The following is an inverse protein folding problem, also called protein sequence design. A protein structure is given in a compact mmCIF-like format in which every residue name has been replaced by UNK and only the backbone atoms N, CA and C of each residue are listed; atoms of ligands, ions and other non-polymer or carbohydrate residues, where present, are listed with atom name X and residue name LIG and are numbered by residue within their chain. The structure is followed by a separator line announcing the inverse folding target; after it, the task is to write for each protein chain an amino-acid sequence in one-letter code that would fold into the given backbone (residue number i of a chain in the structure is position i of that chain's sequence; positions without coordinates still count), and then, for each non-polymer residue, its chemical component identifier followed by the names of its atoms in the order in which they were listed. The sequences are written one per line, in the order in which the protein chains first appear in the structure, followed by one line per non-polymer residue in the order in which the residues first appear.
data_IF_277878417738
#
_entry.id   IF_277878417738
#
_cell.length_a   1.000
_cell.length_b   1.000
_cell.length_c   1.000
_cell.angle_alpha   90.00
_cell.angle_beta   90.00
_cell.angle_gamma   90.00
#
_symmetry.space_group_name_H-M   'P 1'
#
loop_
_entity.id
_entity.type
_entity.pdbx_description
1 polymer ?
#
# COMPACT_ATOMS: atom_id res chain seq x y z
N UNK A 1 2.27 -16.43 -12.94
CA UNK A 1 2.29 -15.08 -12.54
C UNK A 1 0.73 -14.43 -13.29
N UNK A 2 1.12 -13.65 -11.41
CA UNK A 2 -0.48 -13.67 -9.99
C UNK A 2 -0.70 -12.09 -9.91
N UNK A 3 -0.84 -11.17 -10.63
CA UNK A 3 -0.53 -9.87 -10.08
C UNK A 3 -1.81 -8.96 -10.68
N UNK A 4 -2.70 -9.39 -11.89
CA UNK A 4 -3.43 -8.58 -12.75
C UNK A 4 -4.87 -9.33 -12.75
N UNK A 5 -5.43 -10.88 -11.87
CA UNK A 5 -6.74 -10.89 -12.36
C UNK A 5 -7.38 -9.72 -11.62
N UNK A 6 -8.65 -9.37 -12.15
CA UNK A 6 -9.89 -8.99 -11.76
C UNK A 6 -10.70 -9.52 -10.70
N UNK A 7 -11.58 -8.67 -9.50
CA UNK A 7 -11.79 -10.11 -8.26
C UNK A 7 -13.04 -10.16 -8.33
N UNK A 8 -13.02 -11.37 -8.77
CA UNK A 8 -13.91 -12.66 -9.11
C UNK A 8 -14.99 -13.17 -8.04
N UNK A 9 -14.67 -12.63 -6.80
CA UNK A 9 -15.49 -12.78 -5.76
C UNK A 9 -16.68 -11.66 -5.40
N UNK A 10 -18.25 -12.20 -4.79
CA UNK A 10 -19.03 -11.50 -4.48
C UNK A 10 -18.43 -10.31 -3.48
N UNK A 11 -17.71 -11.41 -2.35
CA UNK A 11 -17.57 -11.04 -0.98
C UNK A 11 -15.64 -10.54 -1.27
N UNK A 12 -15.37 -9.44 -0.61
CA UNK A 12 -14.29 -9.22 -0.80
C UNK A 12 -13.12 -9.68 -0.49
N UNK A 13 -13.48 -10.40 1.17
CA UNK A 13 -12.53 -11.52 1.76
C UNK A 13 -13.06 -12.89 1.02
N UNK A 14 -13.28 -13.02 0.18
CA UNK A 14 -13.70 -14.35 -0.26
C UNK A 14 -12.30 -14.71 -1.52
N UNK A 15 -11.97 -13.85 -1.70
CA UNK A 15 -10.57 -13.53 -2.93
C UNK A 15 -9.16 -13.99 -2.79
N UNK A 16 -9.07 -15.10 -3.24
CA UNK A 16 -7.72 -15.55 -3.62
C UNK A 16 -6.78 -14.95 -3.58
N UNK A 17 -6.06 -14.13 -2.91
CA UNK A 17 -4.50 -13.14 -3.32
C UNK A 17 -3.96 -14.63 -3.47
N UNK A 18 -2.86 -14.03 -4.74
CA UNK A 18 -2.05 -14.65 -4.97
C UNK A 18 -0.93 -14.64 -3.65
N UNK A 19 -0.08 -15.44 -3.35
CA UNK A 19 1.16 -15.91 -2.81
C UNK A 19 2.00 -15.27 -3.52
N UNK A 20 2.70 -14.34 -2.92
CA UNK A 20 4.16 -13.46 -3.32
C UNK A 20 5.16 -13.95 -2.16
N UNK A 21 6.24 -14.25 -2.79
CA UNK A 21 7.50 -14.54 -2.09
C UNK A 21 8.37 -13.20 -1.95
N UNK A 22 8.54 -12.95 -0.54
CA UNK A 22 9.26 -11.37 -0.21
C UNK A 22 10.37 -11.89 0.87
N UNK A 23 11.12 -10.54 0.84
CA UNK A 23 12.23 -10.53 1.55
C UNK A 23 12.64 -9.31 2.16
N UNK A 24 12.70 -9.02 3.49
CA UNK A 24 13.08 -7.48 4.12
C UNK A 24 13.90 -7.85 5.15
N UNK A 25 15.14 -7.56 3.72
CA UNK A 25 16.58 -8.21 4.76
C UNK A 25 16.85 -6.97 6.42
N UNK A 26 17.61 -7.21 7.28
CA UNK A 26 17.84 -6.72 8.40
C UNK A 26 18.42 -5.10 8.14
N UNK A 27 19.44 -4.97 7.18
CA UNK A 27 19.78 -2.94 6.85
C UNK A 27 18.65 -2.43 6.46
N UNK A 28 17.56 -3.34 5.79
CA UNK A 28 16.26 -2.33 5.06
C UNK A 28 15.37 -2.23 6.56
N UNK A 29 15.68 -2.88 7.96
CA UNK A 29 14.83 -2.69 9.04
C UNK A 29 15.30 -1.33 9.40
N UNK A 30 16.97 -1.92 9.58
CA UNK A 30 17.98 -0.46 10.32
C UNK A 30 17.45 0.89 9.42
N UNK A 31 17.81 0.75 8.10
CA UNK A 31 17.61 1.79 7.26
C UNK A 31 16.04 2.45 7.54
N UNK A 32 15.16 1.74 7.69
CA UNK A 32 13.71 2.09 8.48
C UNK A 32 13.38 3.14 9.64
N UNK A 33 14.03 2.12 10.41
CA UNK A 33 14.06 2.48 11.65
C UNK A 33 15.00 3.84 12.26
N UNK A 34 15.94 3.57 11.40
CA UNK A 34 16.83 5.27 11.49
C UNK A 34 16.47 6.30 10.56
N UNK A 35 15.49 5.98 9.56
CA UNK A 35 14.59 7.03 9.01
C UNK A 35 13.23 7.52 10.03
N UNK A 36 12.78 7.14 10.74
CA UNK A 36 11.75 6.97 11.43
C UNK A 36 12.18 7.94 12.54
N UNK A 37 13.24 7.70 13.61
CA UNK A 37 14.14 8.36 14.44
C UNK A 37 14.28 9.87 13.85
N UNK A 38 14.72 10.00 12.52
CA UNK A 38 14.64 11.31 12.27
C UNK A 38 13.58 12.04 11.81
N UNK A 39 12.05 11.63 11.95
CA UNK A 39 10.93 12.31 11.87
C UNK A 39 10.96 11.88 10.11
N UNK A 40 11.65 11.13 9.75
CA UNK A 40 11.10 10.83 8.15
C UNK A 40 10.56 9.89 7.65
N UNK A 41 10.35 10.15 6.74
CA UNK A 41 8.65 9.20 6.26
C UNK A 41 9.49 7.96 5.17
N UNK A 42 8.83 6.61 5.34
CA UNK A 42 8.75 5.60 4.89
C UNK A 42 7.86 5.69 3.85
N UNK A 43 8.70 5.54 2.44
CA UNK A 43 7.74 6.20 1.02
C UNK A 43 8.20 4.33 0.35
N UNK A 44 7.35 3.31 -0.16
CA UNK A 44 7.30 2.48 -0.93
C UNK A 44 6.99 2.94 -2.08
N UNK A 45 8.09 2.14 -3.00
CA UNK A 45 7.74 1.91 -4.12
C UNK A 45 7.25 0.88 -4.92
N UNK A 46 5.68 0.76 -5.20
CA UNK A 46 5.12 -0.35 -5.59
C UNK A 46 4.53 -1.30 -4.84
N UNK A 47 3.40 -2.04 -4.59
CA UNK A 47 2.57 -2.60 -4.17
C UNK A 47 3.07 -3.55 -3.24
N UNK A 48 4.09 -4.36 -4.07
CA UNK A 48 4.57 -5.88 -3.56
C UNK A 48 5.78 -5.06 -2.26
N UNK A 49 6.16 -4.29 -2.47
CA UNK A 49 6.88 -3.79 -1.37
C UNK A 49 6.10 -3.17 -0.19
N UNK A 50 5.35 -2.60 -0.60
CA UNK A 50 3.75 -2.61 0.75
C UNK A 50 3.43 -4.13 1.65
N UNK A 51 3.11 -4.85 0.66
CA UNK A 51 2.68 -6.12 0.87
C UNK A 51 4.15 -6.73 1.82
N UNK A 52 5.23 -6.71 1.69
CA UNK A 52 6.58 -7.44 1.99
C UNK A 52 6.60 -6.35 3.75
N UNK A 53 6.70 -5.18 3.89
CA UNK A 53 7.09 -4.52 4.95
C UNK A 53 5.92 -4.76 5.92
N UNK A 54 4.45 -4.98 5.42
CA UNK A 54 3.20 -5.12 5.88
C UNK A 54 3.25 -6.48 6.44
N UNK A 55 3.76 -7.76 5.59
CA UNK A 55 3.85 -8.88 6.78
C UNK A 55 4.86 -9.03 7.54
N UNK A 56 6.31 -8.63 7.17
CA UNK A 56 7.10 -8.22 8.53
C UNK A 56 6.75 -7.58 9.41
N UNK A 57 6.24 -6.64 9.52
CA UNK A 57 5.94 -6.12 10.57
C UNK A 57 4.34 -6.89 11.43
N UNK A 58 3.82 -7.49 10.78
CA UNK A 58 2.60 -8.26 10.95
C UNK A 58 2.93 -9.66 11.74
N UNK A 59 3.88 -10.27 10.77
CA UNK A 59 4.25 -11.73 11.51
C UNK A 59 5.56 -11.97 12.98
N UNK A 60 5.77 -10.88 13.05
CA UNK A 60 7.02 -10.90 13.97
C UNK A 60 6.30 -9.91 15.28
N UNK A 61 5.29 -8.86 15.49
CA UNK A 61 4.68 -8.18 15.88
C UNK A 61 4.92 -6.65 16.65
N UNK A 62 5.82 -6.75 15.10
CA UNK A 62 6.69 -5.29 15.17
C UNK A 62 7.61 -5.71 13.51
N UNK A 63 8.22 -4.48 13.31
CA UNK A 63 8.82 -4.35 11.68
C UNK A 63 10.46 -5.49 12.48
N UNK A 64 10.52 -6.35 11.55
CA UNK A 64 11.85 -7.05 11.97
C UNK A 64 12.18 -8.14 10.31
N UNK A 65 13.74 -8.34 10.80
CA UNK A 65 13.80 -9.45 9.17
C UNK A 65 12.99 -10.16 9.08
N UNK A 66 13.10 -10.55 7.83
CA UNK A 66 11.59 -11.77 7.74
C UNK A 66 12.28 -12.00 5.89
N UNK A 67 11.53 -13.45 5.81
CA UNK A 67 11.85 -13.65 4.34
C UNK A 67 10.77 -14.81 4.72
N UNK A 68 9.32 -14.67 3.50
CA UNK A 68 8.46 -15.66 2.88
C UNK A 68 7.84 -15.75 2.37
N UNK A 69 6.80 -16.42 2.32
CA UNK A 69 5.45 -16.43 1.28
C UNK A 69 4.56 -15.44 2.23
N UNK A 70 3.68 -14.24 1.40
CA UNK A 70 2.94 -13.35 2.15
C UNK A 70 1.24 -13.93 1.26
N UNK A 71 0.52 -14.13 1.60
CA UNK A 71 -0.83 -13.75 1.23
C UNK A 71 -1.65 -12.55 1.93
N UNK A 72 -0.46 -11.69 2.23
CA UNK A 72 -1.41 -10.58 3.16
C UNK A 72 -2.35 -10.00 2.25
N UNK A 73 -3.36 -9.79 2.27
CA UNK A 73 -4.48 -8.67 1.72
C UNK A 73 -5.10 -7.48 3.01
N UNK A 74 -4.53 -6.70 2.00
CA UNK A 74 -4.55 -5.06 2.85
C UNK A 74 -5.89 -4.36 1.94
N UNK A 75 -7.27 -4.33 3.13
CA UNK A 75 -8.33 -3.55 2.78
C UNK A 75 -8.62 -2.71 3.63
N UNK A 76 -9.52 -1.81 4.20
CA UNK A 76 -9.98 -0.92 4.64
C UNK A 76 -11.13 -2.17 5.47
N UNK A 77 -10.99 -1.31 6.90
CA UNK A 77 -10.39 -0.29 7.79
C UNK A 77 -8.49 -0.89 7.81
N UNK A 78 -8.53 -1.34 7.86
CA UNK A 78 -6.94 -1.89 7.83
C UNK A 78 -5.83 -0.87 7.50
N UNK A 79 -5.16 -0.11 8.82
CA UNK A 79 -4.01 0.84 8.74
C UNK A 79 -2.49 0.07 8.62
N UNK A 80 -1.72 0.92 7.66
CA UNK A 80 -0.11 0.26 7.61
C UNK A 80 0.47 0.49 8.56
N UNK A 81 1.39 -0.28 8.94
CA UNK A 81 2.25 -0.31 9.97
C UNK A 81 3.38 0.42 9.48
N UNK A 82 3.90 0.31 8.37
CA UNK A 82 5.51 0.57 8.04
C UNK A 82 5.25 1.83 7.19
N UNK A 83 4.64 1.69 6.06
CA UNK A 83 4.81 2.92 4.46
C UNK A 83 3.93 3.77 5.16
N UNK A 84 4.43 4.92 4.79
CA UNK A 84 3.87 6.00 5.42
C UNK A 84 3.26 6.51 3.85
N UNK A 85 3.83 6.51 2.56
CA UNK A 85 3.72 6.89 1.54
C UNK A 85 3.99 5.76 0.31
N UNK A 86 3.10 5.91 -0.78
CA UNK A 86 2.97 5.10 -1.82
C UNK A 86 3.16 5.60 -3.33
N UNK A 87 4.25 5.26 -4.06
CA UNK A 87 4.71 5.45 -5.44
C UNK A 87 3.98 4.29 -6.16
N UNK A 88 3.03 4.40 -6.84
CA UNK A 88 2.68 2.83 -7.15
C UNK A 88 2.11 3.03 -9.17
N UNK A 89 1.45 2.08 -9.63
CA UNK A 89 0.87 2.49 -10.69
C UNK A 89 -0.29 2.74 -10.72
N UNK A 90 -1.68 3.41 -12.33
CA UNK A 90 -3.07 2.69 -11.66
C UNK A 90 -3.34 1.30 -12.09
N UNK A 91 -4.02 0.99 -10.93
CA UNK A 91 -4.26 -0.06 -10.98
C UNK A 91 -6.07 -0.73 -11.63
N UNK A 92 -6.71 -1.74 -11.88
CA UNK A 92 -8.01 -1.67 -12.39
C UNK A 92 -8.77 -1.49 -11.32
N UNK A 93 -10.48 -1.05 -11.65
CA UNK A 93 -11.66 -1.38 -10.79
C UNK A 93 -11.39 -2.67 -10.35
N UNK A 94 -11.79 -2.51 -8.90
CA UNK A 94 -12.35 -3.72 -8.09
C UNK A 94 -11.22 -4.94 -8.36
N UNK A 95 -9.82 -4.26 -8.43
CA UNK A 95 -8.60 -5.12 -7.94
C UNK A 95 -8.02 -5.42 -6.60
N UNK A 96 -7.46 -5.81 -5.99
CA UNK A 96 -6.96 -6.33 -5.01
C UNK A 96 -6.29 -5.26 -4.38
N UNK A 97 -5.25 -5.06 -5.76
CA UNK A 97 -4.15 -3.43 -5.33
C UNK A 97 -4.72 -2.18 -5.54
N UNK A 98 -5.91 -2.41 -5.63
CA UNK A 98 -6.97 -0.97 -5.63
C UNK A 98 -7.55 -0.98 -3.87
N UNK A 99 -7.65 -2.01 -2.95
CA UNK A 99 -8.32 -1.91 -2.56
C UNK A 99 -7.10 -1.54 -1.05
N UNK A 100 -5.43 -2.15 -1.48
CA UNK A 100 -4.50 -2.12 -0.63
C UNK A 100 -4.06 -0.79 -0.30
N UNK A 101 -4.48 0.15 -2.13
CA UNK A 101 -3.80 1.67 -2.20
C UNK A 101 -5.28 3.08 -1.32
N UNK A 102 -6.35 2.22 -1.12
CA UNK A 102 -7.77 2.92 -0.28
C UNK A 102 -7.42 2.55 0.70
N UNK A 103 -6.35 1.70 1.95
CA UNK A 103 -5.56 1.82 3.12
C UNK A 103 -4.67 3.24 3.61
N UNK A 104 -4.35 3.96 2.16
CA UNK A 104 -3.53 4.67 2.41
C UNK A 104 -4.41 6.51 2.17
N UNK A 105 -4.85 6.30 1.26
CA UNK A 105 -6.40 7.10 0.96
C UNK A 105 -7.74 7.46 1.57
N UNK A 106 -8.21 6.42 1.92
CA UNK A 106 -9.78 6.20 1.68
C UNK A 106 -10.02 5.63 0.51
N UNK A 107 -11.47 5.53 0.88
CA UNK A 107 -12.11 4.44 -0.39
C UNK A 107 -12.92 6.24 -1.58
N UNK A 108 -13.42 6.64 -1.17
CA UNK A 108 -13.83 8.42 -1.52
C UNK A 108 -12.98 8.68 -2.17
N UNK A 109 -11.96 9.23 -1.63
CA UNK A 109 -11.17 9.92 -2.31
C UNK A 109 -10.02 9.28 -3.18
N UNK A 110 -10.40 7.64 -3.16
CA UNK A 110 -9.31 7.61 -4.19
C UNK A 110 -10.40 7.28 -5.39
N UNK A 111 -11.34 6.86 -5.22
CA UNK A 111 -12.51 7.46 -6.97
C UNK A 111 -12.87 8.27 -7.45
N UNK A 112 -12.72 9.81 -6.45
CA UNK A 112 -12.27 11.06 -7.05
C UNK A 112 -10.85 11.03 -7.80
N UNK A 113 -9.70 10.70 -7.31
CA UNK A 113 -8.69 10.60 -7.78
C UNK A 113 -8.61 10.00 -9.35
N UNK A 114 -9.47 8.76 -9.17
CA UNK A 114 -9.57 7.83 -10.47
C UNK A 114 -10.52 8.69 -11.66
N UNK A 115 -11.25 9.25 -11.12
CA UNK A 115 -12.11 10.18 -11.89
C UNK A 115 -11.57 10.63 -12.46
N UNK A 116 -10.55 11.55 -11.69
CA UNK A 116 -9.94 12.73 -12.61
C UNK A 116 -8.44 12.06 -13.57
N UNK A 117 -8.19 11.26 -13.17
CA UNK A 117 -6.95 10.48 -13.78
C UNK A 117 -7.59 10.05 -15.11
N UNK A 118 -8.73 10.03 -14.90
CA UNK A 118 -9.95 9.33 -16.29
C UNK A 118 -9.85 10.89 -17.24
N UNK A 119 -10.10 11.33 -16.70
CA UNK A 119 -10.71 12.71 -17.36
C UNK A 119 -9.37 13.75 -17.82
N UNK A 120 -8.35 13.60 -17.24
CA UNK A 120 -7.14 14.23 -17.78
C UNK A 120 -6.18 13.12 -18.69
N UNK A 121 -6.98 12.09 -18.92
CA UNK A 121 -6.44 10.86 -19.76
C UNK A 121 -5.18 10.19 -19.46
N UNK A 122 -4.64 10.28 -18.28
CA UNK A 122 -3.74 9.19 -17.71
C UNK A 122 -3.72 8.19 -18.30
N UNK A 123 -2.80 7.33 -18.86
CA UNK A 123 -2.43 5.85 -18.88
C UNK A 123 -2.41 4.92 -17.74
N UNK A 124 -3.56 3.77 -17.55
CA UNK A 124 -3.51 3.15 -16.87
C UNK A 124 -2.35 1.87 -17.32
N UNK A 125 -2.23 1.07 -15.98
CA UNK A 125 -1.49 -0.30 -15.73
C UNK A 125 0.17 -0.33 -15.48
N UNK A 126 0.42 -1.25 -16.25
CA UNK A 126 1.81 -1.34 -16.52
C UNK A 126 2.89 -0.90 -16.39
N UNK A 127 2.35 -0.15 -17.85
CA UNK A 127 3.50 0.73 -18.51
C UNK A 127 2.46 2.29 -18.96
N UNK A 128 1.89 2.25 -17.74
CA UNK A 128 1.34 3.72 -17.63
C UNK A 128 2.05 4.93 -16.55
N UNK A 129 0.94 5.81 -16.63
CA UNK A 129 1.53 6.91 -15.43
C UNK A 129 1.83 6.31 -14.31
N UNK A 130 2.07 7.27 -13.39
CA UNK A 130 2.22 6.72 -11.78
C UNK A 130 1.55 7.57 -10.69
N UNK A 131 0.80 7.09 -9.85
CA UNK A 131 0.47 7.44 -8.98
C UNK A 131 1.60 8.17 -7.64
N UNK A 132 1.62 9.40 -6.78
CA UNK A 132 2.62 9.11 -5.85
C UNK A 132 1.59 9.73 -4.58
N UNK A 133 1.28 8.57 -3.67
CA UNK A 133 0.42 9.00 -2.61
C UNK A 133 1.00 9.30 -1.31
N UNK A 134 0.81 10.06 -0.71
CA UNK A 134 1.18 10.97 0.30
C UNK A 134 0.59 10.80 1.69
N UNK A 135 0.97 10.70 3.11
CA UNK A 135 0.13 10.85 3.69
C UNK A 135 -0.81 12.05 4.09
N UNK A 136 -1.71 12.24 4.33
CA UNK A 136 -2.64 13.60 4.46
C UNK A 136 -1.31 14.07 5.80
N UNK A 137 -1.34 15.37 5.68
CA UNK A 137 -0.49 16.32 7.00
C UNK A 137 -1.69 16.06 7.77
N UNK A 138 -1.12 15.01 9.02
CA UNK A 138 -1.75 15.43 10.33
C UNK A 138 -2.34 16.71 10.47
N UNK A 139 -3.46 16.44 10.56
CA UNK A 139 -4.32 17.44 11.08
C UNK A 139 -4.17 18.48 12.51
N UNK A 140 -3.39 19.48 12.09
CA UNK A 140 -2.36 20.56 12.86
C UNK A 140 -3.12 20.05 14.22
N UNK A 141 -3.24 19.35 15.65
CA UNK A 141 -3.90 19.35 16.76
C UNK A 141 -4.06 20.77 16.86
N UNK A 142 -5.78 21.15 16.61
CA UNK A 142 -6.22 22.25 17.13
C UNK A 142 -6.46 22.30 18.63
N UNK A 143 -5.18 22.50 19.30
CA UNK A 143 -5.15 22.80 20.42
C UNK A 143 -6.02 24.13 20.67
N UNK A 144 -7.46 23.59 21.17
CA UNK A 144 -8.58 24.59 21.56
C UNK A 144 -7.76 25.60 22.86
N UNK A 145 -7.62 26.57 22.88
CA UNK A 145 -7.40 27.48 23.59
C UNK A 145 -7.72 27.12 25.09
#
# INVERSE_FOLDING_TARGET
PGTFKPVQSERIEDHPIHAERGECPAETVAAIVRCRARGGRVVAVGTTVVRTLESAARQSGGLAPWAGWTRLYLHPPERLRVVDALLTNFHLPRSTLLMLVSCLTGVDRLLDLYRAAIAERYRFFSYGDAMLILPEPAAASAVAP
#
